data_IF_481695793632
#
_entry.id   IF_481695793632
#
_cell.length_a   1.000
_cell.length_b   1.000
_cell.length_c   1.000
_cell.angle_alpha   90.00
_cell.angle_beta   90.00
_cell.angle_gamma   90.00
#
_symmetry.space_group_name_H-M   'P 1'
#
loop_
_entity.id
_entity.type
_entity.pdbx_description
1 polymer ?
#
# COMPACT_ATOMS: atom_id res chain seq x y z
N UNK A 1 -15.18 19.11 17.52
CA UNK A 1 -13.79 19.50 16.16
C UNK A 1 -13.34 18.80 16.53
N UNK A 2 -13.91 17.01 15.69
CA UNK A 2 -12.56 16.30 15.28
C UNK A 2 -11.43 16.43 15.46
N UNK A 3 -10.52 16.11 16.58
CA UNK A 3 -9.23 16.13 16.03
C UNK A 3 -8.68 14.91 15.53
N UNK A 4 -8.15 14.88 14.00
CA UNK A 4 -7.64 13.54 13.69
C UNK A 4 -6.58 13.24 13.83
N UNK A 5 -5.85 12.78 14.77
CA UNK A 5 -4.73 12.64 15.51
C UNK A 5 -4.21 11.23 13.99
N UNK A 6 -3.21 11.80 12.83
CA UNK A 6 -3.00 10.86 12.34
C UNK A 6 -1.36 10.51 13.10
N UNK A 7 -0.88 9.29 13.78
CA UNK A 7 -0.14 9.51 14.30
C UNK A 7 0.99 8.92 13.76
N UNK A 8 1.26 9.27 12.39
CA UNK A 8 2.56 8.93 11.61
C UNK A 8 1.87 10.05 10.06
N UNK A 9 3.33 9.95 9.00
CA UNK A 9 2.80 10.42 7.97
C UNK A 9 2.32 9.78 7.17
N UNK A 10 1.20 9.81 6.22
CA UNK A 10 0.57 9.55 5.65
C UNK A 10 1.67 8.93 4.13
N UNK A 11 2.61 9.65 4.38
CA UNK A 11 3.56 9.61 2.72
C UNK A 11 4.51 9.05 3.17
N UNK A 12 5.12 9.16 4.32
CA UNK A 12 6.19 8.39 4.87
C UNK A 12 5.64 6.78 4.82
N UNK A 13 4.41 6.79 5.22
CA UNK A 13 4.00 5.68 5.44
C UNK A 13 4.08 4.65 3.62
N UNK A 14 3.49 5.22 2.90
CA UNK A 14 3.39 5.34 1.69
C UNK A 14 4.29 4.59 1.21
N UNK A 15 5.41 5.79 0.97
CA UNK A 15 6.58 5.45 0.30
C UNK A 15 7.13 4.41 1.03
N UNK A 16 7.22 3.83 2.18
CA UNK A 16 8.01 2.73 3.36
C UNK A 16 7.73 1.60 3.03
N UNK A 17 6.15 1.27 2.46
CA UNK A 17 5.68 0.29 2.19
C UNK A 17 6.48 -0.22 0.56
N UNK A 18 6.14 0.60 0.08
CA UNK A 18 6.51 0.23 -1.46
C UNK A 18 8.38 0.29 -1.20
N UNK A 19 9.12 1.20 -0.88
CA UNK A 19 10.43 1.23 -0.57
C UNK A 19 10.94 -0.34 0.45
N UNK A 20 10.04 -0.82 0.97
CA UNK A 20 10.43 -2.60 1.87
C UNK A 20 10.40 -3.41 0.51
N UNK A 21 9.49 -3.23 -0.33
CA UNK A 21 9.26 -4.55 -1.28
C UNK A 21 9.69 -3.98 -2.27
N UNK A 22 10.57 -3.40 -2.63
CA UNK A 22 11.26 -2.34 -3.93
C UNK A 22 12.90 -3.20 -3.38
N UNK A 23 13.02 -3.07 -2.43
CA UNK A 23 14.30 -3.93 -1.63
C UNK A 23 14.75 -5.15 -2.06
N UNK A 24 13.25 -5.66 -2.19
CA UNK A 24 13.38 -7.27 -1.94
C UNK A 24 13.15 -7.44 -4.13
N UNK A 25 13.03 -6.24 -4.45
CA UNK A 25 13.07 -6.47 -5.92
C UNK A 25 13.72 -5.32 -6.73
N UNK A 26 15.20 -5.76 -6.73
CA UNK A 26 16.28 -4.70 -7.22
C UNK A 26 16.44 -4.52 -8.73
N UNK A 27 15.56 -5.66 -9.63
CA UNK A 27 15.83 -5.31 -10.69
C UNK A 27 14.22 -5.05 -11.56
N UNK A 28 13.13 -4.62 -10.52
CA UNK A 28 12.00 -4.28 -10.38
C UNK A 28 11.19 -5.57 -10.85
N UNK A 29 9.89 -5.13 -11.04
CA UNK A 29 8.87 -6.06 -11.15
C UNK A 29 7.70 -5.67 -10.65
N UNK A 30 6.85 -6.65 -10.81
CA UNK A 30 4.83 -6.89 -10.38
C UNK A 30 4.50 -7.04 -8.81
N UNK A 31 4.35 -5.94 -8.22
CA UNK A 31 3.72 -5.75 -6.78
C UNK A 31 2.21 -6.10 -6.52
N UNK A 32 1.67 -6.20 -5.83
CA UNK A 32 0.18 -5.94 -5.55
C UNK A 32 0.10 -5.79 -4.34
N UNK A 33 -1.16 -4.79 -3.71
CA UNK A 33 -1.26 -4.49 -2.32
C UNK A 33 -2.29 -5.10 -1.91
N UNK A 34 -2.26 -6.16 -0.80
CA UNK A 34 -3.50 -6.62 0.30
C UNK A 34 -3.91 -6.19 1.11
N UNK A 35 -5.20 -5.14 0.87
CA UNK A 35 -5.44 -4.11 1.75
C UNK A 35 -6.53 -4.98 3.10
N UNK A 36 -7.00 -4.45 3.87
CA UNK A 36 -8.26 -5.43 5.24
C UNK A 36 -9.58 -4.49 4.50
N UNK A 37 -9.60 -3.08 4.64
CA UNK A 37 -11.27 -3.05 4.01
C UNK A 37 -10.99 -1.55 3.06
N UNK A 38 -12.58 -1.81 2.12
CA UNK A 38 -12.34 -0.77 1.02
C UNK A 38 -12.49 0.25 1.04
N UNK A 39 -13.44 0.70 2.77
CA UNK A 39 -13.81 1.49 3.53
C UNK A 39 -12.42 2.13 4.49
N UNK A 40 -11.43 1.74 4.92
CA UNK A 40 -10.71 2.60 5.75
C UNK A 40 -9.68 3.23 5.55
N UNK A 41 -10.54 4.74 5.74
CA UNK A 41 -9.88 5.87 5.23
C UNK A 41 -8.59 6.10 5.55
N UNK A 42 -7.67 5.10 6.66
CA UNK A 42 -6.63 5.75 6.77
C UNK A 42 -5.53 4.18 5.86
N UNK A 43 -6.13 3.54 5.64
CA UNK A 43 -5.56 2.32 4.75
C UNK A 43 -5.65 2.79 3.30
N UNK A 44 -6.65 3.08 2.91
CA UNK A 44 -6.76 4.03 1.92
C UNK A 44 -5.86 5.00 0.92
N UNK A 45 -5.77 5.78 2.36
CA UNK A 45 -4.87 7.50 1.91
C UNK A 45 -3.61 6.62 2.30
N UNK A 46 -2.88 5.46 2.74
CA UNK A 46 -1.60 4.72 2.82
C UNK A 46 -1.76 4.09 1.33
N UNK A 47 -2.59 3.82 0.86
CA UNK A 47 -2.68 2.92 -0.64
C UNK A 47 -2.12 4.36 -1.62
N UNK A 48 -3.18 5.30 -1.60
CA UNK A 48 -3.15 6.63 -2.69
C UNK A 48 -1.87 7.42 -2.32
N UNK A 49 -0.97 7.63 -1.59
CA UNK A 49 0.19 7.72 -1.16
C UNK A 49 1.38 7.19 -1.80
N UNK A 50 0.91 5.88 -1.71
CA UNK A 50 2.08 5.19 -2.26
C UNK A 50 1.96 4.83 -3.78
N UNK A 51 0.94 4.66 -4.15
CA UNK A 51 0.29 5.07 -5.92
C UNK A 51 1.32 6.31 -6.25
N UNK A 52 1.33 7.53 -6.01
CA UNK A 52 1.82 8.72 -6.13
C UNK A 52 3.30 8.42 -6.25
N UNK A 53 4.09 7.97 -5.16
CA UNK A 53 5.49 7.22 -4.97
C UNK A 53 6.14 6.73 -6.05
N UNK A 54 5.26 5.65 -6.23
CA UNK A 54 5.72 4.62 -7.29
C UNK A 54 6.51 5.28 -8.72
N UNK A 55 5.81 6.09 -9.58
CA UNK A 55 6.22 6.54 -10.87
C UNK A 55 7.37 7.37 -10.14
N UNK A 56 7.64 8.35 -9.41
CA UNK A 56 8.86 9.38 -8.64
C UNK A 56 10.11 8.57 -8.18
N UNK A 57 10.08 7.52 -7.57
CA UNK A 57 11.14 6.63 -6.45
C UNK A 57 10.97 5.35 -7.25
N UNK A 58 9.80 4.49 -7.14
CA UNK A 58 10.62 3.68 -7.85
C UNK A 58 10.13 3.01 -9.47
N UNK A 59 10.56 3.71 -10.74
CA UNK A 59 9.85 3.71 -11.68
C UNK A 59 9.81 1.88 -12.29
N UNK A 60 10.84 1.47 -11.27
CA UNK A 60 10.68 0.16 -11.94
C UNK A 60 9.76 -1.33 -11.29
N UNK A 61 8.89 -0.38 -9.95
CA UNK A 61 7.95 -1.27 -9.83
C UNK A 61 6.94 -1.26 -10.50
N UNK A 62 5.78 -2.46 -10.88
CA UNK A 62 4.58 -1.67 -11.22
C UNK A 62 3.65 -2.42 -10.40
N UNK A 63 2.48 -1.49 -10.09
CA UNK A 63 1.20 -1.90 -8.96
C UNK A 63 0.92 -2.65 -10.38
N UNK A 64 0.48 -3.85 -10.01
CA UNK A 64 -0.70 -4.54 -10.79
C UNK A 64 -1.85 -4.75 -10.02
N UNK A 65 -2.25 -4.85 -8.89
CA UNK A 65 -3.20 -4.58 -8.17
C UNK A 65 -3.43 -4.43 -7.01
N UNK A 66 -5.03 -3.68 -5.93
CA UNK A 66 -4.57 -3.83 -4.91
C UNK A 66 -6.34 -4.36 -4.61
N UNK A 67 -6.41 -5.37 -3.58
CA UNK A 67 -7.20 -6.26 -3.22
C UNK A 67 -7.73 -6.27 -1.58
N UNK A 68 -8.65 -6.94 -1.07
CA UNK A 68 -8.89 -6.40 0.17
C UNK A 68 -8.90 -7.18 0.77
N UNK A 69 -8.94 -8.08 1.63
CA UNK A 69 -8.62 -9.14 2.47
C UNK A 69 -9.63 -9.14 3.42
N UNK A 70 -10.39 -7.73 3.89
CA UNK A 70 -11.55 -8.01 4.84
C UNK A 70 -11.18 -7.93 6.52
N UNK A 71 -10.09 -8.32 7.01
CA UNK A 71 -9.61 -8.80 8.01
C UNK A 71 -9.92 -10.54 8.32
N UNK A 72 -10.39 -10.86 7.14
CA UNK A 72 -10.72 -12.49 7.27
C UNK A 72 -9.84 -12.80 6.52
N UNK A 73 -9.04 -14.37 7.05
CA UNK A 73 -7.96 -15.00 6.48
C UNK A 73 -8.07 -15.75 6.02
N UNK A 74 -9.32 -15.80 5.64
CA UNK A 74 -9.77 -17.47 4.44
C UNK A 74 -9.64 -16.50 2.90
N UNK A 75 -10.63 -15.03 3.18
CA UNK A 75 -10.06 -14.14 1.58
C UNK A 75 -9.04 -13.97 2.19
N UNK A 76 -8.31 -13.73 2.68
CA UNK A 76 -6.80 -12.68 2.41
C UNK A 76 -5.77 -13.98 1.36
N UNK A 77 -6.41 -15.28 1.92
CA UNK A 77 -5.31 -16.09 1.24
C UNK A 77 -5.79 -16.03 -0.24
N UNK A 78 -7.26 -16.25 -0.94
CA UNK A 78 -7.80 -16.34 -1.69
C UNK A 78 -7.39 -15.20 -2.81
N UNK A 79 -7.23 -14.01 -2.13
CA UNK A 79 -7.02 -12.46 -2.66
C UNK A 79 -5.38 -12.60 -3.12
N UNK A 80 -4.85 -13.28 -2.37
CA UNK A 80 -3.40 -12.95 -2.75
C UNK A 80 -2.68 -13.68 -4.21
#
# INVERSE_FOLDING_TARGET
RQLHLNPSDTNLIGETIIKLAADYLPEGGDVAILSASSTATNQNAWIDAAKKVLPEKFPKINLVATVYGDDDSAKSTDEA
#
